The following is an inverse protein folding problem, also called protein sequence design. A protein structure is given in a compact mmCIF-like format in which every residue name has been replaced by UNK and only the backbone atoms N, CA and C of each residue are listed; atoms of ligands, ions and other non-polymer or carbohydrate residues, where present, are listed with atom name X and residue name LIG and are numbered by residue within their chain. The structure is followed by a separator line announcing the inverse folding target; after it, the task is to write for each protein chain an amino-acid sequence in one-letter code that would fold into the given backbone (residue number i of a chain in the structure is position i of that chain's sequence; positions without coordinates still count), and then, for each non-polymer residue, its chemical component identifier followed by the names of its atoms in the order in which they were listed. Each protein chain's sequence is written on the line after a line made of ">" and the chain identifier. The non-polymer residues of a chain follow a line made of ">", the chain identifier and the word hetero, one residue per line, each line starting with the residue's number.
data_IF_821828548930
#
_entry.id   IF_821828548930
#
_cell.length_a   1.000
_cell.length_b   1.000
_cell.length_c   1.000
_cell.angle_alpha   90.00
_cell.angle_beta   90.00
_cell.angle_gamma   90.00
#
_symmetry.space_group_name_H-M   'P 1'
#
loop_
_entity.id
_entity.type
_entity.pdbx_description
1 polymer ?
#
# COMPACT_ATOMS: atom_id res chain seq x y z
N UNK A 1 -5.27 29.56 8.67
CA UNK A 1 -5.21 28.69 7.44
C UNK A 1 -4.42 27.32 7.21
N UNK A 2 -3.41 27.10 8.06
CA UNK A 2 -2.62 26.00 8.10
C UNK A 2 -3.45 24.77 8.55
N UNK A 3 -4.75 24.73 9.44
CA UNK A 3 -4.86 23.45 9.25
C UNK A 3 -5.86 23.14 8.36
N UNK A 4 -6.53 23.53 7.32
CA UNK A 4 -7.36 23.25 6.28
C UNK A 4 -6.28 22.73 4.81
N UNK A 5 -4.60 22.95 4.96
CA UNK A 5 -3.72 22.58 3.89
C UNK A 5 -3.62 21.11 4.75
N UNK A 6 -3.28 20.60 5.91
CA UNK A 6 -3.38 19.04 6.31
C UNK A 6 -4.08 18.22 6.16
N UNK A 7 -5.46 18.40 6.25
CA UNK A 7 -6.25 18.08 6.14
C UNK A 7 -6.65 17.44 4.33
N UNK A 8 -6.86 18.51 3.76
CA UNK A 8 -6.37 18.04 2.20
C UNK A 8 -5.17 16.95 2.22
N UNK A 9 -3.87 17.30 2.49
CA UNK A 9 -2.94 16.64 2.27
C UNK A 9 -3.42 14.93 2.37
N UNK A 10 -3.53 14.80 3.90
CA UNK A 10 -4.19 13.29 4.10
C UNK A 10 -5.17 12.55 3.10
N UNK A 11 -5.95 13.92 2.90
CA UNK A 11 -6.95 13.09 2.08
C UNK A 11 -6.63 12.78 0.52
N UNK A 12 -5.68 13.56 0.16
CA UNK A 12 -4.44 13.35 -0.78
C UNK A 12 -3.93 11.81 -0.53
N UNK A 13 -3.15 11.18 0.13
CA UNK A 13 -2.60 9.83 0.48
C UNK A 13 -3.95 9.05 0.39
N UNK A 14 -4.75 8.84 1.23
CA UNK A 14 -5.96 8.17 1.15
C UNK A 14 -6.05 7.64 -0.28
N UNK A 15 -6.45 8.69 -1.60
CA UNK A 15 -6.52 8.90 -3.04
C UNK A 15 -5.33 7.93 -3.45
N UNK A 16 -4.43 8.21 -3.11
CA UNK A 16 -2.93 7.86 -3.95
C UNK A 16 -2.61 6.34 -3.10
N UNK A 17 -3.46 6.26 -1.86
CA UNK A 17 -3.36 4.55 -1.40
C UNK A 17 -4.48 3.66 -2.52
N UNK A 18 -5.86 3.98 -2.38
CA UNK A 18 -7.06 3.89 -3.39
C UNK A 18 -6.73 3.24 -5.17
N UNK A 19 -5.59 4.38 -5.72
CA UNK A 19 -5.42 4.13 -6.69
C UNK A 19 -4.42 2.71 -7.03
N UNK A 20 -3.46 3.10 -6.20
CA UNK A 20 -1.96 1.99 -6.15
C UNK A 20 -2.58 0.43 -6.31
N UNK A 21 -3.76 0.56 -4.72
CA UNK A 21 -3.90 -0.74 -4.33
C UNK A 21 -5.20 -1.36 -5.61
N UNK A 22 -6.13 -0.36 -6.08
CA UNK A 22 -6.91 -0.55 -7.34
C UNK A 22 -5.96 -1.09 -8.59
N UNK A 23 -5.04 -0.94 -9.21
CA UNK A 23 -3.98 -1.23 -10.21
C UNK A 23 -3.05 -1.76 -9.94
N UNK A 24 -2.99 -2.23 -8.05
CA UNK A 24 -2.03 -3.44 -8.16
C UNK A 24 -3.12 -4.45 -8.47
N UNK A 25 -3.99 -4.75 -7.89
CA UNK A 25 -5.32 -5.56 -7.58
C UNK A 25 -5.26 -6.14 -8.90
N UNK A 26 -5.95 -4.88 -10.15
CA UNK A 26 -6.19 -4.89 -11.35
C UNK A 26 -5.03 -6.11 -12.00
N UNK A 27 -3.96 -5.92 -12.18
CA UNK A 27 -2.42 -6.24 -12.67
C UNK A 27 -2.40 -7.30 -11.87
N UNK A 28 -2.44 -8.28 -10.75
CA UNK A 28 -2.78 -9.36 -10.01
C UNK A 28 -3.28 -10.60 -10.76
N UNK A 29 -4.69 -9.90 -10.95
CA UNK A 29 -5.83 -10.62 -11.82
C UNK A 29 -5.76 -10.71 -13.28
N UNK A 30 -5.27 -9.86 -13.79
CA UNK A 30 -4.57 -9.97 -15.49
C UNK A 30 -3.54 -11.05 -15.62
N UNK A 31 -2.30 -10.94 -14.40
CA UNK A 31 -1.26 -12.02 -14.30
C UNK A 31 -1.93 -13.11 -14.00
N UNK A 32 -2.96 -13.27 -13.05
CA UNK A 32 -3.34 -14.91 -12.91
C UNK A 32 -4.27 -15.89 -14.30
N UNK A 33 -4.87 -14.69 -15.02
CA UNK A 33 -5.25 -14.82 -16.12
C UNK A 33 -3.89 -14.96 -17.40
N UNK A 34 -3.79 -14.03 -17.86
CA UNK A 34 -2.55 -13.82 -18.89
C UNK A 34 -1.03 -13.88 -18.67
N UNK A 35 -0.38 -14.66 -17.46
CA UNK A 35 0.63 -14.77 -17.26
C UNK A 35 1.52 -13.43 -17.56
N UNK A 36 1.08 -12.32 -17.35
CA UNK A 36 1.37 -11.06 -17.75
C UNK A 36 1.31 -9.93 -16.31
N UNK A 37 2.35 -9.57 -15.84
CA UNK A 37 2.21 -8.56 -15.00
C UNK A 37 3.60 -7.24 -15.42
N UNK A 38 1.96 -6.02 -15.56
CA UNK A 38 2.71 -4.74 -16.36
C UNK A 38 3.52 -5.22 -17.20
N UNK A 39 2.98 -6.31 -18.18
CA UNK A 39 3.74 -6.47 -19.41
C UNK A 39 5.13 -7.17 -19.33
N UNK A 40 5.28 -7.53 -18.14
CA UNK A 40 5.86 -8.45 -17.96
C UNK A 40 5.87 -9.88 -17.71
N UNK A 41 6.01 -10.81 -18.79
CA UNK A 41 5.88 -12.06 -19.14
C UNK A 41 6.32 -13.29 -17.63
N UNK A 42 5.06 -13.57 -16.64
CA UNK A 42 5.97 -14.86 -15.97
C UNK A 42 5.80 -15.54 -16.61
N UNK A 43 6.82 -16.66 -15.76
CA UNK A 43 6.42 -18.48 -15.95
C UNK A 43 5.04 -18.96 -15.30
N UNK A 44 4.95 -19.88 -16.44
CA UNK A 44 3.47 -20.46 -16.02
C UNK A 44 3.71 -21.01 -14.62
N UNK A 45 2.08 -20.39 -14.28
CA UNK A 45 2.43 -20.30 -12.36
C UNK A 45 1.53 -21.56 -12.13
N UNK A 46 2.05 -22.47 -11.06
CA UNK A 46 1.78 -23.77 -10.68
C UNK A 46 -0.35 -23.09 -9.93
N UNK A 47 -0.99 -24.08 -10.17
CA UNK A 47 -2.29 -23.77 -9.31
C UNK A 47 -1.94 -23.26 -7.76
N UNK A 48 -1.02 -23.57 -7.24
CA UNK A 48 -0.69 -22.95 -5.63
C UNK A 48 -0.78 -21.93 -6.34
N UNK A 49 0.36 -21.73 -6.75
CA UNK A 49 0.66 -19.78 -7.10
C UNK A 49 -0.34 -19.31 -7.61
N UNK A 50 -1.41 -19.78 -8.36
CA UNK A 50 -2.62 -18.81 -8.58
C UNK A 50 -3.33 -18.63 -7.53
N UNK A 51 -3.82 -19.69 -6.79
CA UNK A 51 -4.97 -19.80 -6.00
C UNK A 51 -4.35 -18.47 -4.61
N UNK A 52 -3.06 -18.60 -4.91
CA UNK A 52 -2.64 -17.34 -3.39
C UNK A 52 -2.96 -15.61 -4.21
N UNK A 53 -2.22 -15.79 -5.92
CA UNK A 53 -2.12 -14.55 -6.34
C UNK A 53 -3.99 -13.92 -6.54
N UNK A 54 -4.95 -14.84 -5.94
CA UNK A 54 -6.22 -14.24 -6.56
C UNK A 54 -6.79 -13.82 -5.19
N UNK A 55 -5.83 -14.52 -3.97
CA UNK A 55 -6.40 -14.35 -2.31
C UNK A 55 -5.49 -12.63 -2.56
N UNK A 56 -4.72 -12.36 -2.72
CA UNK A 56 -3.44 -11.13 -2.72
C UNK A 56 -4.69 -9.98 -3.26
N UNK A 57 -4.93 -10.21 -4.54
CA UNK A 57 -5.95 -9.54 -5.37
C UNK A 57 -7.15 -9.08 -4.38
N UNK A 58 -8.12 -10.13 -3.84
CA UNK A 58 -9.23 -9.99 -3.30
C UNK A 58 -8.68 -9.00 -1.94
N UNK A 59 -7.30 -9.05 -1.23
CA UNK A 59 -7.05 -8.58 0.01
C UNK A 59 -6.36 -6.88 -0.50
N UNK A 60 -5.79 -6.52 -1.95
CA UNK A 60 -5.67 -5.32 -2.16
C UNK A 60 -6.87 -4.71 -2.61
N UNK A 61 -7.87 -5.14 -3.08
CA UNK A 61 -9.46 -4.85 -3.21
C UNK A 61 -10.16 -4.65 -1.13
N UNK A 62 -9.99 -5.61 -1.01
CA UNK A 62 -10.69 -5.13 0.38
C UNK A 62 -9.50 -3.84 1.21
N UNK A 63 -8.50 -3.76 0.42
CA UNK A 63 -7.96 -2.58 1.31
C UNK A 63 -7.91 -1.21 0.79
N UNK A 64 -8.21 -1.45 -0.82
CA UNK A 64 -9.04 -0.18 -1.78
C UNK A 64 -10.13 0.40 -0.84
N UNK A 65 -11.06 -0.87 -0.95
CA UNK A 65 -12.28 -0.47 0.30
C UNK A 65 -12.25 0.27 1.49
N UNK A 66 -11.38 -0.51 1.86
CA UNK A 66 -10.90 0.13 4.01
C UNK A 66 -10.35 2.04 3.09
N UNK A 67 -9.38 2.18 2.70
CA UNK A 67 -8.89 3.16 2.31
C UNK A 67 -10.04 4.24 1.49
N UNK A 68 -11.12 3.76 1.18
CA UNK A 68 -11.91 4.52 0.27
C UNK A 68 -13.14 4.91 1.72
N UNK A 69 -13.36 4.11 2.17
CA UNK A 69 -13.93 4.22 3.61
C UNK A 69 -13.06 5.00 4.75
N UNK A 70 -12.16 4.96 4.78
CA UNK A 70 -11.30 6.57 5.13
C UNK A 70 -11.57 7.29 4.77
N UNK A 71 -11.20 7.64 3.32
CA UNK A 71 -11.07 8.98 3.09
C UNK A 71 -12.37 9.94 3.30
N UNK A 72 -13.57 9.15 3.63
CA UNK A 72 -14.64 9.87 3.95
C UNK A 72 -14.65 10.47 5.46
N UNK A 73 -13.30 10.38 6.52
CA UNK A 73 -13.27 10.77 7.49
C UNK A 73 -11.90 10.59 7.90
N UNK A 74 -11.35 11.46 7.13
CA UNK A 74 -9.52 10.59 7.33
C UNK A 74 -8.68 11.29 8.47
N UNK A 75 -9.86 12.26 9.42
CA UNK A 75 -8.57 12.50 10.39
C UNK A 75 -8.94 11.42 11.65
N UNK A 76 -10.64 11.18 11.82
CA UNK A 76 -11.14 10.36 12.72
C UNK A 76 -10.55 8.61 12.18
N UNK A 77 -10.44 8.41 11.25
CA UNK A 77 -9.92 6.99 10.56
C UNK A 77 -8.41 6.94 10.17
N UNK A 78 -7.84 7.61 10.77
CA UNK A 78 -6.81 7.85 10.41
C UNK A 78 -5.41 6.82 10.96
N UNK A 79 -6.49 5.84 11.71
CA UNK A 79 -5.62 4.82 11.89
C UNK A 79 -5.27 3.45 10.70
N UNK A 80 -6.31 3.70 9.70
CA UNK A 80 -5.87 3.31 8.70
C UNK A 80 -4.74 3.32 8.02
N UNK A 81 -4.42 4.32 8.42
CA UNK A 81 -2.62 4.68 7.31
C UNK A 81 -1.49 4.03 8.29
N UNK A 82 -1.75 3.83 9.70
CA UNK A 82 -0.88 3.19 10.48
C UNK A 82 -0.69 1.80 10.24
N UNK A 83 -2.53 0.63 9.41
CA UNK A 83 -2.63 -0.31 9.43
C UNK A 83 -2.28 -0.43 8.06
N UNK A 84 -1.61 0.30 7.43
CA UNK A 84 -1.43 0.45 6.09
C UNK A 84 -0.01 0.66 5.99
N UNK A 85 0.52 1.27 7.19
CA UNK A 85 1.65 1.35 7.41
C UNK A 85 2.92 0.19 7.71
N UNK A 86 2.23 -0.23 9.22
CA UNK A 86 2.77 -1.50 10.30
C UNK A 86 3.04 -2.74 9.51
N UNK A 87 1.81 -2.95 9.02
CA UNK A 87 1.47 -4.86 8.80
C UNK A 87 1.98 -5.07 6.93
N UNK A 88 1.71 -3.78 5.99
CA UNK A 88 1.29 -3.77 4.55
C UNK A 88 3.15 -3.91 4.05
N UNK A 89 3.59 -2.65 4.68
CA UNK A 89 4.97 -1.68 3.89
C UNK A 89 5.89 -2.93 4.75
N UNK A 90 6.13 -3.61 5.81
CA UNK A 90 7.04 -4.00 6.28
C UNK A 90 6.92 -5.47 5.99
N UNK A 91 5.84 -6.03 5.96
CA UNK A 91 5.64 -6.88 5.28
C UNK A 91 5.72 -7.24 3.78
N UNK A 92 5.85 -6.30 3.32
CA UNK A 92 6.59 -6.42 1.50
C UNK A 92 8.11 -6.14 1.65
N UNK A 93 8.57 -5.56 2.85
CA UNK A 93 10.13 -5.42 2.91
C UNK A 93 10.64 -6.53 3.35
N UNK A 94 10.00 -6.72 4.64
CA UNK A 94 10.96 -8.16 4.77
C UNK A 94 10.51 -9.59 3.80
N UNK A 95 9.48 -9.50 3.18
CA UNK A 95 9.14 -9.96 1.93
C UNK A 95 10.73 -10.52 1.12
N UNK A 96 10.62 -9.18 0.23
CA UNK A 96 11.78 -8.61 -0.22
C UNK A 96 13.05 -9.42 0.32
N UNK A 97 13.50 -9.05 1.23
CA UNK A 97 14.58 -9.77 1.74
C UNK A 97 14.97 -11.11 1.83
N UNK A 98 13.74 -11.46 2.48
CA UNK A 98 13.33 -12.88 2.10
C UNK A 98 13.88 -12.99 0.59
N UNK A 99 13.39 -13.19 0.08
CA UNK A 99 13.61 -13.28 -1.80
C UNK A 99 14.81 -13.24 -1.77
N UNK A 100 15.68 -11.99 -1.45
CA UNK A 100 17.28 -11.94 -1.84
C UNK A 100 17.92 -13.03 -0.98
N UNK A 101 17.72 -13.28 -0.09
CA UNK A 101 18.39 -13.91 0.93
C UNK A 101 18.41 -15.28 0.27
N UNK A 102 17.58 -16.00 -0.19
CA UNK A 102 17.29 -17.28 -0.90
C UNK A 102 17.46 -17.06 -2.73
N UNK A 103 18.15 -16.24 -2.83
CA UNK A 103 19.18 -15.70 -4.27
C UNK A 103 17.64 -16.30 -5.52
N UNK A 104 16.04 -16.15 -5.34
CA UNK A 104 15.40 -15.46 -6.07
C UNK A 104 15.08 -14.57 -6.95
N UNK A 105 15.83 -13.46 -6.53
CA UNK A 105 15.80 -11.76 -7.16
C UNK A 105 17.07 -11.54 -6.81
N UNK A 106 17.18 -10.03 -7.78
CA UNK A 106 18.34 -9.89 -7.85
C UNK A 106 18.53 -8.35 -6.94
N UNK A 107 19.76 -8.00 -6.38
CA UNK A 107 20.16 -7.13 -4.93
C UNK A 107 19.52 -5.55 -5.85
N UNK A 108 19.88 -5.25 -7.33
CA UNK A 108 19.59 -4.07 -7.98
C UNK A 108 17.66 -4.16 -7.58
N UNK A 109 17.28 -4.95 -8.20
CA UNK A 109 15.57 -5.34 -8.16
C UNK A 109 14.94 -4.97 -6.75
N UNK A 110 15.52 -5.86 -5.76
CA UNK A 110 15.35 -5.92 -4.21
C UNK A 110 15.20 -4.25 -3.84
N UNK A 111 16.69 -3.84 -3.64
CA UNK A 111 16.67 -2.47 -3.45
C UNK A 111 16.11 -1.46 -4.23
N UNK A 112 16.23 -1.50 -5.34
CA UNK A 112 14.38 -0.52 -5.92
C UNK A 112 13.16 -0.69 -5.32
N UNK A 113 12.74 -2.15 -4.99
CA UNK A 113 11.49 -1.82 -3.92
C UNK A 113 11.73 -1.63 -2.75
N UNK A 114 12.59 -1.68 -1.86
CA UNK A 114 13.13 -1.16 -0.26
C UNK A 114 12.73 0.39 -0.54
N UNK A 115 13.56 1.42 -1.76
CA UNK A 115 13.62 2.59 -1.82
C UNK A 115 12.19 3.10 -1.49
N UNK A 116 11.55 2.35 -2.85
CA UNK A 116 10.21 2.91 -3.02
C UNK A 116 9.34 2.60 -1.82
N UNK A 117 9.28 1.27 -1.05
CA UNK A 117 8.46 1.21 0.20
C UNK A 117 8.82 1.97 1.38
N UNK A 118 10.10 2.60 1.32
CA UNK A 118 10.69 3.26 2.41
C UNK A 118 10.13 4.77 1.82
N UNK A 119 9.91 5.15 1.32
CA UNK A 119 9.35 6.18 0.65
C UNK A 119 7.60 6.19 1.27
N UNK A 120 6.82 5.24 0.57
CA UNK A 120 5.86 5.08 0.94
C UNK A 120 5.41 4.85 2.36
N UNK A 121 6.33 3.68 3.16
CA UNK A 121 6.55 3.83 4.57
C UNK A 121 6.29 5.54 5.80
N UNK A 122 7.28 6.36 5.12
CA UNK A 122 7.56 7.46 5.77
C UNK A 122 6.69 8.66 5.36
N UNK A 123 5.75 8.43 4.20
CA UNK A 123 4.79 8.95 3.42
C UNK A 123 3.73 8.86 4.20
N UNK A 124 3.55 7.45 4.60
CA UNK A 124 2.10 7.36 5.77
C UNK A 124 2.50 7.61 6.57
N UNK A 125 3.64 7.06 7.25
CA UNK A 125 3.73 7.52 8.64
C UNK A 125 3.44 9.32 9.35
N UNK A 126 4.22 10.10 8.20
CA UNK A 126 3.80 11.70 7.97
C UNK A 126 2.62 12.00 7.84
N UNK A 127 1.46 11.18 7.09
CA UNK A 127 0.16 11.28 7.17
C UNK A 127 -0.63 11.44 8.15
N UNK A 128 -0.17 9.69 8.92
CA UNK A 128 -0.82 10.17 10.39
C UNK A 128 -0.48 11.24 11.00
N UNK A 129 1.03 11.01 11.55
CA UNK A 129 1.60 12.38 12.23
C UNK A 129 0.76 13.59 12.08
N UNK A 130 0.84 13.77 10.67
CA UNK A 130 -0.65 15.26 10.84
C UNK A 130 -1.61 15.02 10.96
N UNK A 131 -2.21 14.09 10.70
CA UNK A 131 -3.49 13.90 11.36
C UNK A 131 -3.82 13.86 12.89
N UNK A 132 -3.14 13.10 13.17
CA UNK A 132 -2.88 13.21 14.85
C UNK A 132 -2.98 14.86 15.42
N UNK A 133 -2.21 15.59 14.65
CA UNK A 133 -1.58 17.05 15.32
C UNK A 133 -2.66 17.82 14.91
N UNK A 134 -3.52 17.41 13.51
CA UNK A 134 -5.09 18.31 13.34
C UNK A 134 -5.91 17.88 14.67
N UNK A 135 -6.29 16.90 14.70
CA UNK A 135 -7.09 16.19 15.42
C UNK A 135 -7.33 17.21 17.09
N UNK A 136 -5.92 16.85 17.75
CA UNK A 136 -5.44 17.79 18.79
C UNK A 136 -5.77 18.64 19.17
N UNK A 137 -5.75 20.21 18.04
CA UNK A 137 -5.65 21.27 17.88
C UNK A 137 -7.43 21.30 17.57
N UNK A 138 -8.16 20.65 17.30
CA UNK A 138 -9.89 21.13 17.36
C UNK A 138 -10.09 20.51 18.29
N UNK A 139 -9.60 19.57 19.34
CA UNK A 139 -9.84 19.67 20.85
C UNK A 139 -9.85 20.67 21.66
N UNK A 140 -8.99 21.51 21.56
CA UNK A 140 -8.34 22.25 22.21
C UNK A 140 -8.95 23.88 22.35
N UNK A 141 -10.17 24.02 21.04
CA UNK A 141 -11.34 24.93 20.80
C UNK A 141 -12.73 25.00 21.18
#
# INVERSE_FOLDING_TARGET
>A
MHGQMKGKFVRTMYWVGIILDAIVGIDILQATVTGQSFGIFLPPLTEGIRYLEIQVAIFMFGWTALLYWGSREPINRRIILLMTAFPVVVGLMSSNIYVLLIGLSSAITVTMNIVIQSILFVSLLLSFYLAETYARSKQKK
#
